data_IF_216547063158
#
_entry.id   IF_216547063158
#
_cell.length_a   1.000
_cell.length_b   1.000
_cell.length_c   1.000
_cell.angle_alpha   90.00
_cell.angle_beta   90.00
_cell.angle_gamma   90.00
#
_symmetry.space_group_name_H-M   'P 1'
#
loop_
_entity.id
_entity.type
_entity.pdbx_description
1 polymer ?
#
# COMPACT_ATOMS: atom_id res chain seq x y z
N UNK A 1 17.48 4.80 23.83
CA UNK A 1 16.75 4.95 22.48
C UNK A 1 16.75 3.62 21.95
N UNK A 2 16.00 2.29 21.73
CA UNK A 2 16.21 1.24 21.46
C UNK A 2 15.03 0.76 21.66
N UNK A 3 13.84 0.10 20.74
CA UNK A 3 12.95 -0.83 20.81
C UNK A 3 11.58 -0.04 20.88
N UNK A 4 11.60 0.74 19.89
CA UNK A 4 9.21 0.88 19.92
C UNK A 4 9.20 0.31 18.64
N UNK A 5 9.02 -0.98 18.39
CA UNK A 5 8.42 -1.65 17.43
C UNK A 5 8.11 -3.13 17.84
N UNK A 6 7.07 -3.45 18.21
CA UNK A 6 6.56 -4.61 18.30
C UNK A 6 5.36 -5.24 19.03
N UNK A 7 4.20 -4.79 18.91
CA UNK A 7 2.89 -5.63 19.56
C UNK A 7 1.53 -4.30 19.44
N UNK A 8 1.33 -4.73 18.26
CA UNK A 8 -0.28 -4.80 18.17
C UNK A 8 -1.00 -6.15 17.23
N UNK A 9 -1.15 -6.79 17.89
CA UNK A 9 -1.49 -7.72 17.10
C UNK A 9 -2.91 -8.16 18.56
N UNK A 10 -3.82 -8.63 18.02
CA UNK A 10 -5.01 -9.02 18.72
C UNK A 10 -5.72 -8.30 19.31
N UNK A 11 -7.41 -7.51 18.92
CA UNK A 11 -8.26 -7.55 19.22
C UNK A 11 -9.20 -6.84 18.19
N UNK A 12 -9.74 -7.96 17.10
CA UNK A 12 -10.37 -7.67 17.03
C UNK A 12 -11.79 -9.01 16.07
N UNK A 13 -12.07 -9.82 17.65
CA UNK A 13 -13.02 -10.60 17.46
C UNK A 13 -14.39 -9.92 18.19
N UNK A 14 -15.07 -9.08 17.69
CA UNK A 14 -16.43 -9.12 18.21
C UNK A 14 -17.84 -8.55 17.11
N UNK A 15 -18.95 -9.10 17.31
CA UNK A 15 -20.48 -8.76 16.62
C UNK A 15 -20.44 -8.40 15.13
N UNK A 16 -21.11 -9.51 15.10
CA UNK A 16 -22.16 -8.55 13.56
C UNK A 16 -22.90 -9.96 12.63
N UNK A 17 -23.19 -10.99 13.30
CA UNK A 17 -24.04 -11.85 12.50
C UNK A 17 -25.09 -11.34 12.64
N UNK A 18 -25.57 -10.01 11.85
CA UNK A 18 -26.98 -9.55 12.03
C UNK A 18 -27.65 -9.64 10.23
N UNK A 19 -28.21 -10.69 9.89
CA UNK A 19 -28.60 -10.75 8.16
C UNK A 19 -29.25 -9.71 7.69
N UNK A 20 -28.91 -9.59 6.12
CA UNK A 20 -29.87 -9.04 5.53
C UNK A 20 -29.80 -9.77 4.24
N UNK A 21 -30.53 -10.36 4.23
CA UNK A 21 -30.65 -11.38 2.03
C UNK A 21 -31.27 -9.76 1.68
N UNK A 22 -30.54 -9.46 0.29
CA UNK A 22 -30.88 -8.71 -0.59
C UNK A 22 -30.37 -9.73 -1.92
N UNK A 23 -31.42 -10.42 -2.24
CA UNK A 23 -31.51 -10.97 -3.67
C UNK A 23 -31.37 -10.30 -4.71
N UNK A 24 -31.06 -10.12 -6.04
CA UNK A 24 -31.07 -9.33 -7.41
C UNK A 24 -30.08 -8.64 -8.11
N UNK A 25 -29.64 -9.73 -8.38
CA UNK A 25 -28.59 -9.82 -9.70
C UNK A 25 -27.28 -10.39 -10.22
N UNK A 26 -27.38 -11.23 -10.78
CA UNK A 26 -26.45 -12.15 -11.21
C UNK A 26 -25.42 -11.30 -12.17
N UNK A 27 -24.74 -10.50 -11.73
CA UNK A 27 -24.32 -10.58 -13.05
C UNK A 27 -22.97 -11.58 -13.12
N UNK A 28 -22.70 -12.35 -14.13
CA UNK A 28 -22.03 -13.51 -14.30
C UNK A 28 -20.26 -12.82 -13.76
N UNK A 29 -19.98 -13.56 -12.66
CA UNK A 29 -18.74 -12.94 -11.89
C UNK A 29 -17.47 -14.19 -12.12
N UNK A 30 -16.79 -13.12 -13.63
CA UNK A 30 -15.64 -13.98 -14.07
C UNK A 30 -14.62 -14.77 -13.05
N UNK A 31 -15.09 -15.42 -12.22
CA UNK A 31 -13.86 -16.12 -11.55
C UNK A 31 -12.84 -16.81 -11.95
N UNK A 32 -11.91 -15.42 -12.25
CA UNK A 32 -10.30 -15.49 -12.06
C UNK A 32 -9.95 -16.03 -10.85
N UNK A 33 -9.76 -17.44 -11.10
CA UNK A 33 -9.12 -17.94 -10.30
C UNK A 33 -7.73 -16.62 -9.65
N UNK A 34 -8.07 -17.26 -8.20
CA UNK A 34 -6.54 -16.40 -7.50
C UNK A 34 -5.35 -16.58 -7.82
N UNK A 35 -4.46 -15.85 -8.62
CA UNK A 35 -3.29 -16.17 -8.82
C UNK A 35 -2.77 -15.48 -7.18
N UNK A 36 -1.97 -16.75 -6.59
CA UNK A 36 -1.21 -16.76 -5.04
C UNK A 36 -0.05 -15.97 -5.71
N UNK A 37 -0.11 -14.34 -5.68
CA UNK A 37 1.58 -14.01 -5.55
C UNK A 37 1.61 -13.77 -4.23
N UNK A 38 2.59 -13.96 -3.82
CA UNK A 38 3.43 -13.71 -3.18
C UNK A 38 3.63 -11.96 -2.51
N UNK A 39 3.47 -11.82 -0.94
CA UNK A 39 2.94 -10.42 -0.72
C UNK A 39 4.05 -9.65 -0.74
N UNK A 40 5.30 -9.62 -1.43
CA UNK A 40 6.07 -9.46 -2.46
C UNK A 40 6.41 -8.80 -3.52
N UNK A 41 5.23 -8.96 -4.53
CA UNK A 41 5.35 -8.61 -5.93
C UNK A 41 4.42 -7.56 -5.58
N UNK A 42 5.36 -6.65 -7.52
CA UNK A 42 4.58 -5.51 -7.60
C UNK A 42 3.08 -5.53 -7.65
N UNK A 43 2.74 -6.97 -8.74
CA UNK A 43 1.28 -7.20 -8.73
C UNK A 43 0.20 -7.42 -7.95
N UNK A 44 0.82 -7.94 -6.98
CA UNK A 44 0.00 -8.21 -5.66
C UNK A 44 -0.29 -6.93 -5.03
N UNK A 45 0.58 -5.83 -5.16
CA UNK A 45 0.24 -4.47 -4.64
C UNK A 45 -0.43 -3.32 -5.14
N UNK A 46 -0.15 -3.77 -6.69
CA UNK A 46 -1.01 -3.11 -7.40
C UNK A 46 -2.77 -3.48 -7.11
N UNK A 47 -3.06 -5.04 -7.07
CA UNK A 47 -4.20 -5.42 -6.79
C UNK A 47 -4.64 -5.41 -5.58
N UNK A 48 -4.15 -5.14 -4.40
CA UNK A 48 -4.57 -4.55 -2.68
C UNK A 48 -4.97 -2.80 -3.02
N UNK A 49 -4.10 -2.39 -3.60
CA UNK A 49 -4.47 -0.52 -4.12
C UNK A 49 -5.69 -0.65 -5.13
N UNK A 50 -6.00 -1.37 -5.82
CA UNK A 50 -7.18 -0.99 -6.49
C UNK A 50 -8.45 -1.71 -5.43
N UNK A 51 -8.32 -2.81 -4.85
CA UNK A 51 -8.88 -3.33 -3.56
C UNK A 51 -9.22 -2.17 -3.13
N UNK A 52 -8.56 -1.49 -2.55
CA UNK A 52 -8.88 -0.40 -1.28
C UNK A 52 -9.91 1.13 -2.14
N UNK A 53 -9.01 0.93 -3.10
CA UNK A 53 -9.89 2.24 -3.75
C UNK A 53 -11.08 2.41 -4.37
N UNK A 54 -11.25 0.62 -4.79
CA UNK A 54 -13.08 0.50 -4.41
C UNK A 54 -14.28 0.40 -3.59
N UNK A 55 -13.03 0.02 -2.42
CA UNK A 55 -13.63 0.37 -1.23
C UNK A 55 -13.79 1.90 -0.63
N UNK A 56 -12.85 2.62 -0.92
CA UNK A 56 -13.11 3.89 -0.54
C UNK A 56 -13.70 4.74 -1.12
N UNK A 57 -13.79 4.40 -2.68
CA UNK A 57 -15.46 4.87 -3.89
C UNK A 57 -16.45 4.37 -3.31
N UNK A 58 -16.91 3.42 -2.70
CA UNK A 58 -17.92 2.81 -2.26
C UNK A 58 -18.42 3.63 -1.12
N UNK A 59 -17.40 3.95 -0.12
CA UNK A 59 -17.51 4.60 0.98
C UNK A 59 -17.92 5.85 0.93
N UNK A 60 -17.51 6.52 -0.03
CA UNK A 60 -17.19 7.82 -0.50
C UNK A 60 -18.84 8.01 -0.89
N UNK A 61 -19.46 7.15 -1.91
CA UNK A 61 -20.89 7.13 -2.71
C UNK A 61 -21.83 6.87 -1.32
N UNK A 62 -21.43 6.26 0.01
CA UNK A 62 -22.54 6.09 1.12
C UNK A 62 -22.46 7.30 1.73
N UNK A 63 -21.28 8.02 1.74
CA UNK A 63 -21.10 9.35 2.30
C UNK A 63 -22.03 10.34 1.28
N UNK A 64 -21.88 10.38 0.28
CA UNK A 64 -23.17 11.49 -0.60
C UNK A 64 -24.42 10.87 0.29
N UNK A 65 -25.32 9.39 0.29
CA UNK A 65 -26.44 9.29 0.19
C UNK A 65 -26.91 9.43 1.45
N UNK A 66 -25.74 9.71 2.50
CA UNK A 66 -26.06 10.02 4.39
C UNK A 66 -26.53 11.75 4.32
N UNK A 67 -25.62 12.38 3.27
CA UNK A 67 -25.03 14.05 2.78
C UNK A 67 -27.07 14.09 2.88
N UNK A 68 -27.48 13.57 1.69
CA UNK A 68 -29.04 13.92 1.10
C UNK A 68 -29.51 13.34 2.18
N UNK A 69 -29.62 12.72 3.21
CA UNK A 69 -30.53 11.94 4.03
C UNK A 69 -30.19 13.50 4.77
N UNK A 70 -29.16 13.91 5.71
CA UNK A 70 -29.15 14.74 6.29
C UNK A 70 -29.94 16.51 5.82
N UNK A 71 -29.37 16.54 4.53
CA UNK A 71 -30.37 18.03 4.21
C UNK A 71 -32.11 17.46 4.27
N UNK A 72 -32.71 16.74 4.09
CA UNK A 72 -33.57 16.55 4.19
C UNK A 72 -33.77 16.64 5.55
N UNK A 73 -33.49 16.47 6.27
CA UNK A 73 -34.05 16.47 7.88
C UNK A 73 -33.47 18.66 8.31
N UNK A 74 -32.43 18.78 7.22
CA UNK A 74 -32.32 20.44 7.62
C UNK A 74 -33.36 21.10 6.86
N UNK A 75 -33.88 20.46 5.62
CA UNK A 75 -34.97 21.16 5.41
C UNK A 75 -36.20 21.17 5.61
N UNK A 76 -36.43 19.98 6.58
CA UNK A 76 -37.89 19.79 7.54
C UNK A 76 -37.50 19.40 8.91
N UNK A 77 -37.01 20.20 9.50
CA UNK A 77 -37.06 19.99 11.04
C UNK A 77 -38.31 19.39 12.01
N UNK A 78 -38.99 19.00 11.50
CA UNK A 78 -40.33 18.68 11.87
C UNK A 78 -39.96 17.41 11.91
N UNK A 79 -39.27 16.46 11.70
CA UNK A 79 -38.81 14.92 11.11
C UNK A 79 -38.04 14.64 12.23
N UNK A 80 -37.15 15.80 12.23
CA UNK A 80 -35.86 15.44 13.58
C UNK A 80 -36.19 16.61 14.63
N UNK A 81 -37.10 16.72 15.27
CA UNK A 81 -37.25 17.91 15.84
C UNK A 81 -35.98 18.30 17.48
N UNK A 82 -35.88 17.17 17.36
CA UNK A 82 -34.74 17.03 18.19
C UNK A 82 -32.81 17.03 17.90
N UNK A 83 -32.91 16.61 16.73
CA UNK A 83 -31.94 17.16 15.98
C UNK A 83 -31.12 15.62 16.32
N UNK A 84 -31.63 14.40 16.63
CA UNK A 84 -30.86 13.39 17.29
C UNK A 84 -30.61 12.78 15.91
N UNK A 85 -31.26 12.28 14.64
CA UNK A 85 -31.11 11.71 13.95
C UNK A 85 -29.87 12.28 12.97
N UNK A 86 -29.88 14.02 12.51
CA UNK A 86 -29.06 14.64 11.76
C UNK A 86 -27.47 14.41 12.37
N UNK A 87 -27.51 14.76 13.61
CA UNK A 87 -26.63 14.61 14.66
C UNK A 87 -25.72 13.08 14.44
N UNK A 88 -26.95 12.36 14.61
CA UNK A 88 -25.87 10.73 14.56
C UNK A 88 -25.45 10.56 13.47
N UNK A 89 -26.43 10.90 12.42
CA UNK A 89 -26.01 11.10 10.50
C UNK A 89 -24.72 11.69 10.27
N UNK A 90 -24.52 13.26 10.95
CA UNK A 90 -23.17 14.18 10.77
C UNK A 90 -21.89 13.22 11.31
N UNK A 91 -22.18 12.64 12.75
CA UNK A 91 -21.39 11.78 13.03
C UNK A 91 -20.67 10.48 12.19
N UNK A 92 -21.61 9.28 11.96
CA UNK A 92 -21.67 8.57 11.10
C UNK A 92 -20.53 8.85 9.65
N UNK A 93 -20.72 10.37 9.02
CA UNK A 93 -20.42 10.58 7.96
C UNK A 93 -19.18 10.73 8.22
N UNK A 94 -18.84 11.70 9.37
CA UNK A 94 -17.14 12.08 9.90
C UNK A 94 -16.43 10.54 9.82
N UNK A 95 -17.01 10.07 10.89
CA UNK A 95 -16.07 8.63 10.66
C UNK A 95 -15.81 7.88 9.40
N UNK A 96 -16.84 8.05 8.66
CA UNK A 96 -16.76 7.07 7.40
C UNK A 96 -15.50 8.35 6.44
N UNK A 97 -15.76 8.91 6.02
CA UNK A 97 -14.58 9.91 5.82
C UNK A 97 -13.40 9.68 6.25
N UNK A 98 -13.02 9.76 7.59
CA UNK A 98 -11.75 9.33 7.65
C UNK A 98 -11.40 7.93 7.50
N UNK A 99 -12.16 7.11 7.50
CA UNK A 99 -11.82 5.95 6.99
C UNK A 99 -11.96 5.83 5.58
N UNK A 100 -12.14 6.45 4.57
CA UNK A 100 -11.86 6.94 3.28
C UNK A 100 -10.52 7.53 2.80
N UNK A 101 -10.16 8.09 4.01
CA UNK A 101 -8.60 8.96 3.98
C UNK A 101 -7.72 8.11 4.13
N UNK A 102 -7.96 6.99 5.16
CA UNK A 102 -7.05 6.35 5.55
C UNK A 102 -6.98 4.92 4.49
N UNK A 103 -7.91 4.61 4.05
CA UNK A 103 -8.35 4.08 2.98
C UNK A 103 -7.18 4.16 1.70
N UNK A 104 -7.52 5.44 1.37
CA UNK A 104 -6.22 6.51 0.61
C UNK A 104 -4.87 6.68 0.54
N UNK A 105 -4.58 6.87 2.08
CA UNK A 105 -3.03 6.49 2.15
C UNK A 105 -2.82 5.00 1.87
N UNK A 106 -3.14 4.51 2.32
CA UNK A 106 -2.99 2.99 2.10
C UNK A 106 -2.60 2.30 0.61
N UNK A 107 -3.62 2.69 0.04
CA UNK A 107 -3.45 2.90 -1.67
C UNK A 107 -2.52 3.89 -2.10
N UNK A 108 -1.84 4.39 -1.62
CA UNK A 108 -0.57 5.36 -2.16
C UNK A 108 0.39 4.47 -1.65
N UNK A 109 0.55 4.07 -0.58
CA UNK A 109 1.64 3.43 -0.02
C UNK A 109 1.74 2.06 -1.30
N UNK A 110 0.81 1.49 -1.36
CA UNK A 110 0.78 0.26 -2.10
C UNK A 110 1.23 0.68 -3.43
N UNK A 111 0.81 1.30 -4.15
CA UNK A 111 1.35 2.36 -5.36
C UNK A 111 2.67 1.97 -5.62
N UNK A 112 3.15 2.83 -4.47
CA UNK A 112 4.63 3.52 -4.45
C UNK A 112 5.54 2.41 -3.56
N UNK A 113 5.10 1.57 -3.02
CA UNK A 113 5.40 -0.16 -3.02
C UNK A 113 5.82 -0.91 -4.35
N UNK A 114 4.49 -0.75 -5.12
CA UNK A 114 4.74 -1.84 -6.45
C UNK A 114 5.98 -0.94 -7.26
N UNK A 115 5.82 0.09 -7.37
CA UNK A 115 6.82 1.02 -8.36
C UNK A 115 8.44 0.84 -7.74
N UNK A 116 8.38 0.75 -6.38
CA UNK A 116 9.92 0.59 -5.81
C UNK A 116 10.30 -0.97 -6.06
N UNK A 117 9.47 -1.88 -6.36
CA UNK A 117 9.32 -3.47 -6.96
C UNK A 117 10.14 -3.18 -8.15
N UNK A 118 9.12 -3.01 -8.99
CA UNK A 118 9.69 -2.88 -10.29
C UNK A 118 10.71 -2.29 -10.55
N UNK A 119 11.14 -1.32 -10.06
CA UNK A 119 12.19 -0.38 -10.19
C UNK A 119 13.26 -1.45 -10.26
N UNK A 120 13.33 -2.16 -9.17
CA UNK A 120 14.33 -3.59 -8.61
C UNK A 120 14.56 -4.44 -9.72
N UNK A 121 13.52 -4.73 -10.03
CA UNK A 121 13.36 -5.86 -11.38
C UNK A 121 13.94 -5.49 -12.63
N UNK A 122 13.69 -4.12 -12.83
CA UNK A 122 14.43 -3.51 -14.10
C UNK A 122 15.68 -3.37 -13.77
N UNK A 123 16.52 -3.15 -12.68
CA UNK A 123 17.80 -3.18 -12.74
C UNK A 123 18.64 -4.53 -13.14
N UNK A 124 19.18 -4.66 -14.38
CA UNK A 124 19.58 -5.64 -14.69
C UNK A 124 21.43 -5.34 -13.92
N UNK A 125 21.59 -6.65 -13.37
CA UNK A 125 22.69 -6.67 -12.62
C UNK A 125 24.17 -6.67 -13.39
N UNK A 126 24.21 -5.33 -13.79
CA UNK A 126 25.38 -5.01 -14.69
C UNK A 126 27.10 -5.17 -13.40
N UNK A 127 26.60 -5.79 -12.52
CA UNK A 127 28.30 -6.19 -11.71
C UNK A 127 28.34 -8.11 -12.09
N UNK A 128 28.18 -8.34 -13.35
CA UNK A 128 28.90 -9.81 -13.88
C UNK A 128 30.12 -8.90 -15.07
N UNK A 129 30.51 -8.27 -14.97
CA UNK A 129 31.65 -7.67 -15.67
C UNK A 129 32.86 -6.93 -14.78
N UNK A 130 33.46 -8.02 -14.48
CA UNK A 130 34.78 -7.96 -13.71
C UNK A 130 35.21 -8.64 -13.05
N UNK A 131 35.71 -9.71 -13.36
CA UNK A 131 36.49 -10.70 -13.03
C UNK A 131 37.84 -10.39 -13.74
N UNK A 132 38.28 -9.84 -12.94
CA UNK A 132 39.99 -9.59 -13.22
C UNK A 132 40.86 -11.39 -13.65
N UNK A 133 41.20 -11.51 -14.42
CA UNK A 133 42.15 -12.70 -14.66
C UNK A 133 43.21 -11.37 -15.03
N UNK A 134 43.70 -11.38 -13.52
CA UNK A 134 45.51 -10.98 -12.81
C UNK A 134 45.59 -12.38 -13.06
N UNK A 135 46.11 -12.76 -13.80
CA UNK A 135 47.13 -14.18 -13.63
C UNK A 135 48.42 -13.59 -13.53
N UNK A 136 48.84 -13.66 -12.79
CA UNK A 136 50.94 -13.12 -12.49
C UNK A 136 51.46 -14.60 -13.02
N UNK A 137 51.69 -13.96 -13.79
CA UNK A 137 52.85 -14.94 -14.40
C UNK A 137 54.73 -14.30 -14.60
N UNK A 138 54.95 -14.81 -13.15
CA UNK A 138 56.25 -14.76 -12.70
C UNK A 138 57.31 -15.45 -13.88
N UNK A 139 58.22 -15.00 -14.62
CA UNK A 139 59.93 -15.40 -14.65
C UNK A 139 60.17 -14.40 -15.41
N UNK A 140 61.63 -13.72 -15.56
CA UNK A 140 63.11 -13.90 -16.58
C UNK A 140 63.78 -12.28 -16.61
N UNK A 141 64.03 -12.28 -15.77
CA UNK A 141 65.87 -12.10 -16.17
C UNK A 141 66.33 -10.70 -16.19
N UNK A 142 67.05 -9.67 -15.66
CA UNK A 142 68.68 -9.12 -15.86
C UNK A 142 68.49 -7.91 -16.13
N UNK A 143 69.20 -7.91 -15.07
CA UNK A 143 70.72 -6.54 -15.29
C UNK A 143 70.35 -4.95 -15.32
N UNK A 144 70.98 -4.15 -14.49
CA UNK A 144 72.21 -3.74 -13.93
C UNK A 144 71.54 -2.60 -13.35
N UNK A 145 72.43 -2.39 -12.34
CA UNK A 145 73.74 -1.48 -11.52
C UNK A 145 73.18 0.05 -12.24
N UNK A 146 74.16 0.83 -11.79
CA UNK A 146 74.68 1.29 -10.50
C UNK A 146 74.12 2.61 -9.88
N UNK A 147 74.89 2.89 -8.79
CA UNK A 147 75.16 4.51 -8.76
C UNK A 147 74.04 5.74 -8.44
N UNK A 148 74.40 6.74 -7.99
CA UNK A 148 75.07 7.50 -6.69
C UNK A 148 73.98 8.59 -6.34
N UNK A 149 73.39 8.42 -5.23
CA UNK A 149 74.19 9.91 -4.25
C UNK A 149 73.14 10.59 -4.08
N UNK A 150 72.70 10.65 -2.29
CA UNK A 150 72.65 11.61 -1.60
C UNK A 150 73.83 12.48 -1.23
N UNK A 151 73.39 14.00 -0.41
CA UNK A 151 72.23 14.45 0.34
C UNK A 151 72.68 16.09 0.16
N UNK A 152 71.50 16.78 0.13
CA UNK A 152 71.24 17.80 1.28
C UNK A 152 69.96 18.65 1.29
#
# INVERSE_FOLDING_TARGET
MKNIMMLFAALIFMVGAGGYTFAGSTKPSLQVAPVEWGSHTAEFHLTQADKLEQEATDLAAKVRGLNQKVAKYEKKPYLDTKGFYRDGLKMIIGTTLQKVSTLQDQVAWHRDEASRLTALEEKPQDRASNSEDTTTSLHGTSRSRSHSESPS
#
